data_IF_100177190059
#
_entry.id   IF_100177190059
#
_cell.length_a   1.000
_cell.length_b   1.000
_cell.length_c   1.000
_cell.angle_alpha   90.00
_cell.angle_beta   90.00
_cell.angle_gamma   90.00
#
_symmetry.space_group_name_H-M   'P 1'
#
loop_
_entity.id
_entity.type
_entity.pdbx_description
1 polymer ?
#
# COMPACT_ATOMS: atom_id res chain seq x y z
N UNK A 1 53.42 17.56 42.67
CA UNK A 1 53.39 18.93 42.19
C UNK A 1 51.68 19.20 42.39
N UNK A 2 51.45 20.06 42.88
CA UNK A 2 51.05 21.55 42.64
C UNK A 2 49.64 21.10 41.69
N UNK A 3 48.58 21.66 42.20
CA UNK A 3 47.65 22.65 42.21
C UNK A 3 46.41 23.09 41.28
N UNK A 4 45.83 24.05 41.29
CA UNK A 4 44.45 24.08 41.99
C UNK A 4 43.56 24.58 40.89
N UNK A 5 42.01 24.48 40.89
CA UNK A 5 40.52 24.04 42.51
C UNK A 5 39.85 23.87 41.58
N UNK A 6 38.68 23.50 42.24
CA UNK A 6 37.63 23.71 43.45
C UNK A 6 36.86 25.43 43.50
N UNK A 7 35.74 25.47 43.59
CA UNK A 7 34.84 25.03 44.46
C UNK A 7 33.33 25.60 44.20
N UNK A 8 32.33 24.88 43.95
CA UNK A 8 30.72 24.95 44.40
C UNK A 8 29.84 26.47 43.96
N UNK A 9 28.87 26.48 44.47
CA UNK A 9 27.82 26.08 45.12
C UNK A 9 26.56 26.70 44.74
N UNK A 10 25.05 26.00 45.17
CA UNK A 10 24.21 26.21 44.82
C UNK A 10 23.74 27.47 46.02
N UNK A 11 22.36 28.42 45.86
CA UNK A 11 21.71 29.30 46.81
C UNK A 11 20.02 29.97 46.15
N UNK A 12 19.37 29.91 47.02
CA UNK A 12 17.85 30.43 46.81
C UNK A 12 17.73 31.43 47.95
N UNK A 13 17.06 32.19 47.27
CA UNK A 13 16.45 33.20 48.52
C UNK A 13 16.07 34.74 47.52
N UNK A 14 14.86 34.86 47.12
CA UNK A 14 14.16 35.86 47.31
C UNK A 14 14.17 37.51 47.73
N UNK A 15 13.47 38.74 47.43
CA UNK A 15 13.05 40.02 47.61
C UNK A 15 14.07 41.02 47.10
N UNK A 16 13.25 42.22 46.32
CA UNK A 16 13.82 43.05 45.42
C UNK A 16 13.52 43.52 43.95
N UNK A 17 12.34 44.42 44.41
CA UNK A 17 11.50 45.62 43.64
C UNK A 17 12.07 46.82 44.23
N UNK A 18 11.87 48.13 43.00
CA UNK A 18 12.16 47.93 42.22
C UNK A 18 13.10 48.93 41.33
N UNK A 19 13.24 48.33 39.68
CA UNK A 19 13.76 50.23 39.09
C UNK A 19 13.35 49.92 37.68
N UNK A 20 13.15 51.00 37.19
CA UNK A 20 12.74 51.08 35.82
C UNK A 20 13.65 50.59 34.57
N UNK A 21 13.70 50.26 33.43
CA UNK A 21 14.31 50.51 32.19
C UNK A 21 13.34 49.30 31.36
N UNK A 22 12.92 50.75 30.28
CA UNK A 22 12.35 50.46 29.17
C UNK A 22 12.52 49.56 28.16
N UNK A 23 12.08 48.33 28.17
CA UNK A 23 12.56 47.36 26.85
C UNK A 23 11.18 47.57 25.80
N UNK A 24 10.85 47.98 24.91
CA UNK A 24 9.67 47.89 24.10
C UNK A 24 9.21 46.67 23.02
N UNK A 25 8.53 46.16 23.90
CA UNK A 25 8.08 44.60 23.66
C UNK A 25 7.05 44.60 22.05
N UNK A 26 7.97 44.52 20.92
CA UNK A 26 7.87 43.94 19.75
C UNK A 26 6.78 42.91 19.53
N UNK A 27 5.76 43.15 19.60
CA UNK A 27 4.53 42.34 19.56
C UNK A 27 4.38 42.39 17.55
N UNK A 28 4.79 41.58 17.18
CA UNK A 28 4.23 41.55 15.66
C UNK A 28 3.29 40.90 15.50
N UNK A 29 2.08 41.96 15.34
CA UNK A 29 0.84 41.51 14.58
C UNK A 29 0.91 41.31 13.59
N UNK A 30 0.36 40.00 13.16
CA UNK A 30 0.39 39.61 11.46
C UNK A 30 -0.90 40.11 11.07
N UNK A 31 -0.88 41.73 10.78
CA UNK A 31 -1.92 42.63 10.42
C UNK A 31 -2.28 41.62 8.91
N UNK A 32 -2.75 40.87 8.62
CA UNK A 32 -3.46 40.13 7.94
C UNK A 32 -4.32 41.26 6.51
N UNK A 33 -3.58 41.11 5.61
CA UNK A 33 -3.72 42.63 4.05
C UNK A 33 -4.37 42.22 3.82
N UNK A 34 -5.63 42.02 3.79
CA UNK A 34 -7.39 42.15 3.43
C UNK A 34 -7.00 43.21 2.82
N UNK A 35 -6.66 43.26 1.79
CA UNK A 35 -6.94 44.99 0.68
C UNK A 35 -8.28 44.35 -0.08
N UNK A 36 -9.55 44.60 1.05
CA UNK A 36 -10.85 44.94 0.39
C UNK A 36 -10.96 45.90 -0.51
N UNK A 37 -10.84 44.90 -1.87
CA UNK A 37 -11.45 45.52 -2.87
C UNK A 37 -12.96 45.92 -3.29
N UNK A 38 -13.48 46.62 -4.00
CA UNK A 38 -14.79 47.16 -3.47
C UNK A 38 -15.87 45.80 -4.72
N UNK A 39 -16.72 45.83 -4.35
CA UNK A 39 -17.85 44.60 -5.23
C UNK A 39 -17.47 45.19 -6.79
N UNK A 40 -17.31 44.32 -7.51
CA UNK A 40 -17.18 44.65 -8.90
C UNK A 40 -17.48 43.25 -9.93
N UNK A 41 -18.12 42.88 -9.40
CA UNK A 41 -19.07 41.32 -9.90
C UNK A 41 -18.59 39.73 -9.44
N UNK A 42 -19.23 39.31 -9.13
CA UNK A 42 -19.46 37.77 -8.53
C UNK A 42 -18.69 37.20 -9.32
N UNK A 43 -17.13 37.27 -8.93
CA UNK A 43 -16.95 35.45 -8.84
C UNK A 43 -17.19 34.22 -8.31
N UNK A 44 -17.72 33.63 -8.34
CA UNK A 44 -18.70 32.68 -7.85
C UNK A 44 -17.88 31.38 -7.56
N UNK A 45 -16.95 31.67 -7.00
CA UNK A 45 -16.54 30.35 -6.62
C UNK A 45 -16.61 28.79 -6.65
N UNK A 46 -16.39 28.15 -7.49
CA UNK A 46 -17.00 26.91 -8.34
C UNK A 46 -16.56 25.97 -7.02
N UNK A 47 -17.81 25.43 -6.73
CA UNK A 47 -17.92 24.43 -5.76
C UNK A 47 -17.91 22.83 -6.31
N UNK A 48 -16.92 21.92 -5.56
CA UNK A 48 -17.42 20.39 -5.97
C UNK A 48 -18.08 19.59 -5.36
N UNK A 49 -19.07 18.89 -5.52
CA UNK A 49 -19.60 17.56 -4.53
C UNK A 49 -19.56 16.81 -5.08
N UNK A 50 -20.09 15.74 -3.85
CA UNK A 50 -20.48 14.44 -4.29
C UNK A 50 -22.23 14.05 -4.58
N UNK A 51 -22.70 15.37 -4.51
CA UNK A 51 -24.16 15.44 -4.47
C UNK A 51 -24.77 16.52 -5.12
N UNK A 52 -25.93 16.77 -5.69
CA UNK A 52 -26.39 18.02 -6.29
C UNK A 52 -27.50 18.78 -5.29
N UNK A 53 -27.26 18.46 -3.90
CA UNK A 53 -27.89 19.67 -2.92
C UNK A 53 -26.59 20.79 -2.00
N UNK A 54 -25.13 20.30 -2.85
CA UNK A 54 -23.76 20.86 -2.30
C UNK A 54 -23.84 20.22 -0.70
N UNK A 55 -24.49 19.07 -0.19
CA UNK A 55 -23.87 19.19 1.62
C UNK A 55 -22.65 18.61 1.25
N UNK A 56 -22.14 17.69 0.49
CA UNK A 56 -20.53 16.92 0.75
C UNK A 56 -19.59 17.63 -0.24
N UNK A 57 -19.37 18.57 0.18
CA UNK A 57 -18.22 19.55 -0.59
C UNK A 57 -16.83 18.59 -0.48
N UNK A 58 -16.05 18.40 -1.78
CA UNK A 58 -14.71 17.71 -1.87
C UNK A 58 -13.61 18.83 -2.54
N UNK A 59 -12.44 17.94 -1.62
CA UNK A 59 -10.69 18.59 -2.96
C UNK A 59 -10.65 17.16 -3.11
N UNK A 60 -10.79 16.22 -2.87
CA UNK A 60 -10.44 14.80 -2.57
C UNK A 60 -11.60 14.12 -2.90
N UNK A 61 -11.38 12.88 -3.74
CA UNK A 61 -12.30 11.76 -3.65
C UNK A 61 -11.70 10.56 -3.89
N UNK A 62 -12.27 9.20 -3.60
CA UNK A 62 -11.56 7.89 -3.78
C UNK A 62 -12.68 6.77 -4.24
N UNK A 63 -11.78 6.13 -5.43
CA UNK A 63 -12.67 4.87 -6.29
C UNK A 63 -12.66 4.00 -5.20
N UNK A 64 -13.42 3.20 -5.56
CA UNK A 64 -13.10 1.48 -5.11
C UNK A 64 -12.78 0.73 -6.13
N UNK A 65 -12.00 -0.17 -6.08
CA UNK A 65 -11.21 -1.10 -6.85
C UNK A 65 -11.59 -1.96 -7.86
N UNK A 66 -12.99 -1.64 -8.19
CA UNK A 66 -13.52 -2.35 -9.12
C UNK A 66 -14.16 -1.48 -10.05
N UNK A 67 -13.35 0.00 -10.09
CA UNK A 67 -14.00 1.04 -10.72
C UNK A 67 -15.10 1.12 -11.51
N UNK A 68 -15.53 1.44 -12.40
CA UNK A 68 -16.90 1.30 -13.45
C UNK A 68 -17.18 3.21 -13.83
N UNK A 69 -18.25 3.99 -13.41
CA UNK A 69 -18.98 5.14 -13.77
C UNK A 69 -19.76 5.67 -12.16
N UNK A 70 -18.75 6.88 -12.09
CA UNK A 70 -18.72 7.48 -10.73
C UNK A 70 -19.65 9.24 -11.04
N UNK A 71 -19.80 10.01 -10.63
CA UNK A 71 -20.98 11.24 -10.31
C UNK A 71 -20.16 12.20 -9.46
N UNK A 72 -19.24 13.48 -10.21
CA UNK A 72 -19.03 14.46 -9.11
C UNK A 72 -20.40 15.51 -9.62
N UNK A 73 -20.64 16.76 -9.03
CA UNK A 73 -21.11 17.48 -9.16
C UNK A 73 -20.59 19.10 -9.13
N UNK A 74 -20.27 20.01 -9.90
CA UNK A 74 -19.57 21.20 -9.95
C UNK A 74 -20.92 22.33 -9.99
N UNK A 75 -20.40 23.31 -9.42
CA UNK A 75 -21.25 24.07 -9.26
C UNK A 75 -20.34 25.71 -9.60
N UNK A 76 -21.13 26.59 -10.70
CA UNK A 76 -20.59 27.68 -10.86
C UNK A 76 -21.02 28.31 -12.11
N UNK A 77 -20.82 29.55 -12.39
CA UNK A 77 -21.49 30.22 -13.36
C UNK A 77 -20.95 30.01 -14.38
N UNK A 78 -20.21 29.09 -15.74
CA UNK A 78 -19.08 29.17 -16.49
C UNK A 78 -19.11 27.51 -16.91
N UNK A 79 -18.70 27.96 -18.15
CA UNK A 79 -18.20 26.59 -19.28
C UNK A 79 -17.12 25.88 -18.75
N UNK A 80 -17.25 25.22 -18.53
CA UNK A 80 -16.19 24.30 -18.13
C UNK A 80 -15.41 23.16 -19.24
N UNK A 81 -14.04 23.56 -19.02
CA UNK A 81 -13.28 22.59 -19.36
C UNK A 81 -12.17 21.66 -17.88
N UNK A 82 -12.72 20.52 -18.88
CA UNK A 82 -12.72 19.14 -17.33
C UNK A 82 -11.20 18.68 -18.50
N UNK A 83 -9.93 18.21 -17.31
CA UNK A 83 -8.82 16.78 -17.48
C UNK A 83 -8.77 16.45 -16.46
N UNK A 84 -7.68 14.94 -16.54
CA UNK A 84 -7.12 14.41 -15.56
C UNK A 84 -5.69 14.18 -16.15
N UNK A 85 -5.13 14.53 -15.08
CA UNK A 85 -3.85 14.07 -14.99
C UNK A 85 -2.74 13.40 -13.54
N UNK A 86 -2.23 12.24 -14.15
CA UNK A 86 -1.59 11.49 -13.33
C UNK A 86 -0.21 10.92 -13.71
N UNK A 87 0.53 10.60 -12.77
CA UNK A 87 1.58 9.74 -12.79
C UNK A 87 1.89 8.60 -13.33
N UNK A 88 0.56 8.06 -13.28
CA UNK A 88 0.85 6.60 -13.41
C UNK A 88 0.90 6.48 -15.38
N UNK A 89 2.14 5.36 -15.68
CA UNK A 89 1.94 5.47 -17.32
C UNK A 89 0.69 5.18 -18.26
N UNK A 90 -0.69 4.86 -17.64
CA UNK A 90 -1.95 4.48 -18.29
C UNK A 90 -2.75 5.47 -17.72
N UNK A 91 -3.74 6.28 -18.38
CA UNK A 91 -4.70 7.33 -17.81
C UNK A 91 -5.72 6.29 -17.36
N UNK A 92 -6.31 6.37 -16.13
CA UNK A 92 -7.12 5.50 -15.62
C UNK A 92 -8.34 6.01 -15.27
N UNK A 93 -8.72 7.06 -15.23
CA UNK A 93 -9.77 8.25 -15.31
C UNK A 93 -10.12 8.32 -16.67
N UNK A 94 -11.39 9.04 -17.11
CA UNK A 94 -12.05 9.59 -18.44
C UNK A 94 -12.95 10.54 -17.88
N UNK A 95 -13.49 11.34 -18.19
CA UNK A 95 -14.75 12.26 -18.59
C UNK A 95 -15.44 11.63 -19.23
N UNK A 96 -16.42 10.89 -18.79
CA UNK A 96 -17.56 10.42 -19.88
C UNK A 96 -18.51 11.40 -20.41
N UNK A 97 -19.25 12.22 -19.52
CA UNK A 97 -20.10 13.16 -19.77
C UNK A 97 -20.26 14.15 -19.14
N UNK A 98 -20.80 14.96 -18.99
CA UNK A 98 -21.32 16.46 -18.68
C UNK A 98 -22.67 16.92 -18.73
N UNK A 99 -23.42 16.79 -17.86
CA UNK A 99 -24.85 16.86 -18.03
C UNK A 99 -25.27 18.39 -17.14
N UNK A 100 -26.42 19.55 -17.63
CA UNK A 100 -26.75 20.38 -16.71
C UNK A 100 -27.42 20.04 -15.67
N UNK A 101 -26.96 20.60 -14.57
CA UNK A 101 -28.46 19.83 -13.42
C UNK A 101 -29.36 20.67 -12.95
N UNK A 102 -30.33 20.49 -13.63
CA UNK A 102 -31.44 21.36 -13.77
C UNK A 102 -31.95 22.20 -12.91
N UNK A 103 -32.21 23.51 -13.03
CA UNK A 103 -32.67 24.79 -12.14
C UNK A 103 -31.71 24.90 -10.82
N UNK A 104 -30.24 24.30 -10.93
CA UNK A 104 -29.59 24.82 -9.98
C UNK A 104 -28.00 25.46 -10.35
N UNK A 105 -27.56 25.95 -11.88
CA UNK A 105 -26.46 26.65 -11.98
C UNK A 105 -25.21 25.92 -11.69
N UNK A 106 -25.28 24.14 -12.28
CA UNK A 106 -23.80 23.26 -11.72
C UNK A 106 -23.89 22.32 -12.81
N UNK A 107 -23.27 21.29 -13.13
CA UNK A 107 -22.95 20.42 -14.30
C UNK A 107 -22.26 19.08 -13.44
N UNK A 108 -23.51 18.50 -13.97
CA UNK A 108 -23.16 16.43 -13.41
C UNK A 108 -22.02 16.13 -14.43
N UNK A 109 -20.74 16.28 -13.45
CA UNK A 109 -19.50 15.29 -14.43
C UNK A 109 -19.64 13.84 -14.05
N UNK A 110 -19.83 12.90 -14.96
CA UNK A 110 -19.64 11.48 -15.15
C UNK A 110 -18.28 11.31 -15.41
N UNK A 111 -17.81 10.43 -14.79
CA UNK A 111 -16.13 9.45 -14.86
C UNK A 111 -16.23 8.25 -14.96
N UNK A 112 -15.66 8.06 -16.00
CA UNK A 112 -15.36 6.39 -16.47
C UNK A 112 -14.27 6.30 -15.21
N UNK A 113 -13.58 5.38 -14.43
CA UNK A 113 -12.72 5.10 -13.94
C UNK A 113 -12.04 3.30 -14.32
N UNK A 114 -11.16 3.35 -14.69
CA UNK A 114 -10.55 1.62 -14.81
C UNK A 114 -10.67 1.24 -13.73
N UNK A 115 -10.84 -0.59 -13.66
CA UNK A 115 -10.98 -1.64 -12.50
C UNK A 115 -9.59 -1.46 -12.34
N UNK A 116 -9.02 -1.88 -11.48
CA UNK A 116 -7.68 -2.68 -10.58
C UNK A 116 -7.85 -3.92 -10.62
N UNK A 117 -6.80 -4.42 -11.88
CA UNK A 117 -7.13 -6.51 -12.01
C UNK A 117 -6.13 -6.88 -10.86
N UNK A 118 -4.91 -6.74 -10.77
CA UNK A 118 -3.93 -7.36 -10.09
C UNK A 118 -2.79 -6.89 -8.65
N UNK A 119 -2.71 -5.46 -8.96
CA UNK A 119 -2.01 -4.81 -7.86
C UNK A 119 -3.20 -3.94 -7.45
N UNK A 120 -2.73 -3.56 -5.86
CA UNK A 120 -4.25 -3.13 -5.77
C UNK A 120 -3.46 -1.82 -4.75
N UNK A 121 -2.12 -1.27 -4.85
CA UNK A 121 -1.57 0.05 -4.82
C UNK A 121 -2.06 0.81 -4.84
N UNK A 122 -2.26 1.59 -4.37
CA UNK A 122 -2.93 3.37 -4.39
C UNK A 122 -2.38 3.60 -5.33
N UNK A 123 -3.02 4.39 -6.06
CA UNK A 123 -3.12 5.00 -7.64
C UNK A 123 -4.14 6.48 -7.40
N UNK A 124 -2.91 7.45 -8.07
CA UNK A 124 -3.90 9.02 -8.10
C UNK A 124 -3.28 10.30 -9.01
N UNK A 125 -4.34 10.85 -9.02
CA UNK A 125 -4.40 11.91 -10.16
C UNK A 125 -4.65 13.39 -9.71
N UNK A 126 -4.86 13.89 -10.15
CA UNK A 126 -6.03 15.51 -9.85
C UNK A 126 -6.53 15.56 -11.46
N UNK A 127 -8.01 16.15 -10.95
CA UNK A 127 -9.16 16.05 -11.97
C UNK A 127 -9.12 17.99 -11.69
N UNK A 128 -8.39 18.38 -12.72
CA UNK A 128 -8.61 20.21 -13.41
C UNK A 128 -9.24 20.44 -13.88
N UNK A 129 -10.49 21.43 -13.03
CA UNK A 129 -11.77 21.75 -13.33
C UNK A 129 -10.99 23.10 -13.67
N UNK A 130 -11.67 23.75 -15.03
CA UNK A 130 -10.79 25.12 -15.03
C UNK A 130 -12.90 26.08 -15.85
N UNK A 131 -13.17 27.13 -15.34
CA UNK A 131 -14.00 27.84 -16.09
C UNK A 131 -13.43 28.86 -16.91
N UNK A 132 -13.99 29.17 -17.60
CA UNK A 132 -13.88 30.23 -19.14
C UNK A 132 -12.89 31.61 -17.99
N UNK A 133 -13.41 32.00 -17.33
CA UNK A 133 -12.23 32.98 -16.20
C UNK A 133 -10.78 32.44 -15.85
N UNK A 134 -9.79 33.43 -15.95
CA UNK A 134 -8.65 32.66 -15.25
C UNK A 134 -8.70 32.76 -13.69
N UNK A 135 -8.00 31.78 -13.18
CA UNK A 135 -7.86 31.91 -11.88
C UNK A 135 -9.37 31.22 -11.30
N UNK A 136 -10.16 31.15 -12.02
CA UNK A 136 -11.45 30.27 -11.24
C UNK A 136 -11.80 28.67 -11.23
N UNK A 137 -10.55 27.82 -11.31
CA UNK A 137 -10.78 26.79 -11.90
C UNK A 137 -10.56 26.32 -9.78
N UNK A 138 -10.59 24.61 -10.03
CA UNK A 138 -10.37 23.56 -9.06
C UNK A 138 -9.85 22.53 -9.37
N UNK A 139 -8.93 21.49 -8.28
CA UNK A 139 -8.10 20.94 -8.05
C UNK A 139 -8.91 19.50 -7.34
N UNK A 140 -9.72 18.52 -7.94
CA UNK A 140 -9.53 17.74 -7.40
C UNK A 140 -8.91 16.18 -6.95
N UNK A 141 -7.93 15.95 -6.13
CA UNK A 141 -7.10 14.53 -6.14
C UNK A 141 -7.81 13.56 -5.87
N UNK A 142 -8.38 12.68 -6.82
CA UNK A 142 -8.21 11.57 -7.57
C UNK A 142 -7.55 10.41 -7.19
N UNK A 143 -8.32 9.22 -5.82
CA UNK A 143 -7.24 7.83 -5.96
C UNK A 143 -7.88 7.10 -5.67
N UNK A 144 -7.55 5.54 -5.81
CA UNK A 144 -8.37 4.56 -6.23
C UNK A 144 -7.39 3.51 -5.36
N UNK A 145 -7.62 2.42 -5.00
CA UNK A 145 -6.76 1.51 -4.49
C UNK A 145 -6.64 2.04 -2.85
N UNK A 146 -5.76 1.02 -2.42
CA UNK A 146 -4.99 1.19 -0.77
C UNK A 146 -3.61 1.34 -0.50
N UNK A 147 -3.61 1.85 0.61
CA UNK A 147 -1.88 2.18 1.42
C UNK A 147 -1.44 0.85 1.27
N UNK A 148 -0.23 0.62 1.20
CA UNK A 148 0.48 -0.60 0.59
C UNK A 148 2.22 -0.47 2.29
N UNK A 149 1.78 -1.90 2.69
CA UNK A 149 2.15 -1.65 3.68
C UNK A 149 3.59 -2.70 3.77
N UNK A 150 3.40 -3.88 3.15
CA UNK A 150 4.38 -4.66 1.90
C UNK A 150 4.11 -4.70 0.41
N UNK A 151 5.13 -4.37 -0.37
CA UNK A 151 5.44 -4.53 -1.86
C UNK A 151 6.01 -4.95 -2.20
N UNK A 152 6.28 -6.55 -2.59
CA UNK A 152 7.70 -7.39 -2.66
C UNK A 152 7.37 -8.18 -4.32
N UNK A 153 7.74 -7.79 -5.38
CA UNK A 153 8.00 -8.14 -6.69
C UNK A 153 9.06 -9.06 -7.22
N UNK A 154 10.39 -8.90 -6.29
CA UNK A 154 11.35 -10.47 -6.30
C UNK A 154 12.13 -9.93 -7.24
N UNK A 155 12.04 -8.37 -7.72
CA UNK A 155 12.82 -8.09 -9.37
C UNK A 155 14.35 -7.54 -8.66
N UNK A 156 14.32 -7.41 -7.29
CA UNK A 156 16.22 -7.12 -7.08
C UNK A 156 16.64 -8.58 -6.64
N UNK A 157 16.25 -9.66 -6.96
CA UNK A 157 16.56 -11.12 -6.89
C UNK A 157 17.04 -11.22 -8.63
N UNK A 158 18.33 -11.96 -8.74
CA UNK A 158 18.85 -11.88 -10.48
C UNK A 158 19.40 -13.07 -10.36
N UNK A 159 19.04 -14.09 -9.54
CA UNK A 159 19.65 -15.96 -9.80
C UNK A 159 19.55 -16.54 -10.67
N UNK A 160 19.94 -17.13 -11.34
CA UNK A 160 19.72 -17.89 -12.49
C UNK A 160 19.03 -17.20 -13.61
N UNK A 161 18.18 -17.61 -14.71
CA UNK A 161 17.71 -17.33 -16.10
C UNK A 161 15.64 -17.18 -15.33
N UNK A 162 15.76 -17.60 -14.46
CA UNK A 162 14.23 -17.91 -13.79
C UNK A 162 13.31 -18.14 -14.34
N UNK A 163 13.96 -19.21 -15.30
CA UNK A 163 13.09 -20.54 -16.03
C UNK A 163 12.78 -21.56 -14.83
N UNK A 164 11.69 -21.63 -13.87
CA UNK A 164 11.55 -22.90 -13.36
C UNK A 164 12.05 -24.29 -13.24
N UNK A 165 12.33 -24.79 -14.51
CA UNK A 165 12.84 -25.70 -15.22
C UNK A 165 14.47 -25.96 -14.77
N UNK A 166 15.41 -24.77 -14.87
CA UNK A 166 16.43 -24.57 -14.56
C UNK A 166 17.08 -25.55 -12.78
N UNK A 167 16.73 -26.38 -12.61
CA UNK A 167 16.78 -26.60 -11.36
C UNK A 167 18.10 -26.89 -10.72
N UNK A 168 18.37 -25.61 -9.67
CA UNK A 168 20.29 -25.74 -9.35
C UNK A 168 20.41 -23.92 -9.30
N UNK A 169 19.88 -23.21 -10.07
CA UNK A 169 20.06 -22.03 -10.76
C UNK A 169 19.43 -21.12 -9.13
N UNK A 170 18.66 -21.39 -8.47
CA UNK A 170 18.61 -20.93 -7.31
C UNK A 170 19.50 -20.57 -6.05
N UNK A 171 19.68 -19.55 -5.48
CA UNK A 171 20.56 -19.16 -4.34
C UNK A 171 19.53 -19.22 -3.49
N UNK A 172 20.23 -20.04 -2.47
CA UNK A 172 19.77 -20.20 -0.89
C UNK A 172 19.47 -18.98 -0.05
N UNK A 173 18.54 -18.95 0.79
CA UNK A 173 18.39 -17.66 1.47
C UNK A 173 19.68 -16.79 2.59
N UNK A 174 20.01 -18.03 2.91
CA UNK A 174 21.02 -18.15 3.72
C UNK A 174 22.49 -17.39 3.42
N UNK A 175 22.56 -17.53 2.12
CA UNK A 175 23.76 -17.15 1.11
C UNK A 175 23.20 -16.04 0.28
N UNK A 176 22.45 -15.35 0.75
CA UNK A 176 21.86 -14.18 0.26
C UNK A 176 22.94 -12.74 0.26
N UNK A 177 23.40 -11.81 -0.59
CA UNK A 177 24.02 -10.96 0.17
C UNK A 177 23.45 -9.92 1.14
N UNK A 178 24.26 -9.07 1.81
CA UNK A 178 23.65 -8.32 2.79
C UNK A 178 22.63 -7.34 2.23
N UNK A 179 22.59 -6.56 0.97
CA UNK A 179 21.69 -5.85 0.49
C UNK A 179 20.90 -6.35 -0.04
N UNK A 180 20.17 -8.05 -0.31
CA UNK A 180 19.30 -8.92 -0.06
C UNK A 180 18.94 -9.31 1.04
N UNK A 181 19.48 -9.25 2.32
CA UNK A 181 19.18 -9.95 3.35
C UNK A 181 18.59 -8.12 3.94
N UNK A 182 18.72 -7.32 3.47
CA UNK A 182 18.42 -5.88 3.69
C UNK A 182 17.02 -5.66 3.67
N UNK A 183 16.48 -6.57 2.35
CA UNK A 183 14.64 -6.01 2.52
C UNK A 183 14.24 -7.55 3.50
N UNK A 184 14.62 -7.80 4.49
CA UNK A 184 14.01 -8.31 5.52
C UNK A 184 13.15 -9.32 5.67
N UNK A 185 13.05 -10.30 4.67
CA UNK A 185 12.63 -11.52 4.67
C UNK A 185 13.85 -12.64 4.94
N UNK A 186 13.60 -13.51 5.68
CA UNK A 186 14.13 -14.48 6.47
C UNK A 186 13.18 -16.11 6.31
N UNK A 187 13.97 -16.91 6.83
CA UNK A 187 13.49 -18.20 7.21
C UNK A 187 13.86 -18.80 8.86
N UNK A 188 12.58 -19.58 9.39
CA UNK A 188 13.06 -19.80 10.86
C UNK A 188 14.18 -21.21 10.89
N UNK A 189 14.55 -22.02 9.69
CA UNK A 189 15.66 -22.87 9.78
C UNK A 189 17.48 -22.09 9.69
N UNK A 190 18.08 -22.69 9.72
CA UNK A 190 19.73 -22.92 9.66
C UNK A 190 20.17 -22.28 7.92
N UNK A 191 21.11 -22.24 7.48
CA UNK A 191 21.41 -22.53 6.31
C UNK A 191 21.15 -23.67 5.35
N UNK A 192 21.07 -24.76 6.60
CA UNK A 192 21.33 -26.14 5.74
C UNK A 192 20.19 -26.23 5.17
N UNK A 193 19.28 -26.13 6.53
CA UNK A 193 17.56 -26.44 6.46
C UNK A 193 16.91 -25.36 5.96
N UNK A 194 17.62 -24.37 5.60
CA UNK A 194 16.30 -23.46 5.06
C UNK A 194 16.03 -24.10 3.45
N UNK A 195 15.43 -24.37 2.83
CA UNK A 195 14.92 -24.99 1.51
C UNK A 195 14.09 -23.58 0.98
N UNK A 196 14.81 -22.57 0.45
CA UNK A 196 14.10 -21.35 0.56
C UNK A 196 14.90 -20.97 -0.69
N UNK A 197 14.82 -20.37 -2.17
CA UNK A 197 16.00 -19.78 -2.51
C UNK A 197 15.42 -18.64 -3.67
N UNK A 198 16.64 -17.78 -3.46
CA UNK A 198 16.02 -16.93 -4.66
C UNK A 198 16.33 -16.99 -5.92
N UNK A 199 15.22 -17.07 -6.99
CA UNK A 199 15.57 -16.89 -8.49
C UNK A 199 15.88 -15.61 -9.10
N UNK A 200 15.56 -15.43 -10.55
CA UNK A 200 15.12 -13.98 -10.98
C UNK A 200 13.92 -13.62 -10.85
N UNK A 201 13.91 -12.63 -10.30
CA UNK A 201 12.50 -12.14 -10.04
C UNK A 201 11.10 -12.89 -9.29
N UNK A 202 11.82 -14.13 -8.48
CA UNK A 202 10.89 -14.42 -7.41
C UNK A 202 11.77 -15.58 -6.61
N UNK A 203 10.68 -16.06 -5.66
CA UNK A 203 11.52 -17.25 -4.90
C UNK A 203 11.17 -18.13 -4.77
N UNK A 204 11.58 -19.24 -5.02
CA UNK A 204 11.23 -20.93 -4.90
C UNK A 204 11.49 -21.34 -3.22
N UNK A 205 10.06 -21.78 -2.81
CA UNK A 205 10.23 -22.68 -1.64
C UNK A 205 9.96 -24.03 -1.55
N UNK A 206 11.09 -24.42 -1.04
CA UNK A 206 10.79 -26.59 -1.28
C UNK A 206 11.81 -26.82 -2.03
N UNK A 207 12.31 -27.94 -1.91
CA UNK A 207 13.02 -29.04 -2.65
C UNK A 207 12.79 -30.46 -3.04
N UNK A 208 13.34 -30.94 -3.88
CA UNK A 208 12.51 -32.61 -3.79
C UNK A 208 12.59 -33.04 -2.69
N UNK A 209 13.65 -33.25 -1.88
CA UNK A 209 12.79 -34.16 -0.82
C UNK A 209 12.51 -33.17 0.61
N UNK A 210 12.24 -31.87 0.70
CA UNK A 210 11.84 -31.48 1.76
C UNK A 210 11.35 -30.54 1.59
N UNK A 211 9.86 -29.63 2.10
CA UNK A 211 9.26 -28.55 2.21
C UNK A 211 10.24 -27.25 2.41
N UNK A 212 10.10 -26.35 2.63
CA UNK A 212 10.24 -24.57 2.33
C UNK A 212 10.08 -23.63 3.37
N UNK A 213 10.15 -22.70 3.84
CA UNK A 213 9.53 -21.87 4.72
C UNK A 213 10.23 -20.00 4.24
N UNK A 214 8.95 -19.20 4.38
CA UNK A 214 9.30 -17.86 4.49
C UNK A 214 8.67 -17.24 4.87
N UNK A 215 9.52 -15.95 5.34
CA UNK A 215 9.10 -15.46 6.76
C UNK A 215 9.51 -14.11 6.27
N UNK A 216 8.12 -13.39 5.89
CA UNK A 216 8.14 -11.74 6.10
C UNK A 216 9.34 -10.82 7.09
N UNK A 217 9.23 -9.77 6.94
CA UNK A 217 10.12 -8.41 8.07
C UNK A 217 8.65 -8.45 9.03
N UNK A 218 8.62 -8.59 10.04
CA UNK A 218 7.87 -7.65 11.07
C UNK A 218 7.28 -6.16 10.85
N UNK A 219 6.01 -6.24 10.31
CA UNK A 219 5.78 -4.81 9.78
C UNK A 219 4.72 -4.86 11.13
N UNK A 220 5.07 -3.57 11.39
CA UNK A 220 4.67 -2.52 12.96
C UNK A 220 3.40 -1.89 12.09
N UNK A 221 2.60 -1.04 13.28
CA UNK A 221 1.40 0.09 12.78
C UNK A 221 -0.12 -0.19 12.57
N UNK A 222 0.29 -1.88 12.74
CA UNK A 222 -1.33 -2.63 12.54
C UNK A 222 -2.54 -2.24 13.70
N UNK A 223 -1.78 -1.42 14.58
CA UNK A 223 -2.56 -1.05 16.05
C UNK A 223 -3.89 -0.40 15.08
N UNK A 224 -3.75 0.59 14.59
CA UNK A 224 -4.48 1.49 13.79
C UNK A 224 -5.58 1.08 12.40
N UNK A 225 -4.96 -0.20 11.85
CA UNK A 225 -5.72 -1.20 10.69
C UNK A 225 -6.98 -1.78 11.14
N UNK A 226 -7.71 -1.67 10.79
CA UNK A 226 -9.31 -2.23 11.34
C UNK A 226 -8.98 -3.14 10.36
N UNK A 227 -8.90 -3.24 9.05
CA UNK A 227 -8.89 -4.70 7.84
C UNK A 227 -7.59 -4.61 7.12
N UNK A 228 -6.80 -5.74 6.56
CA UNK A 228 -5.67 -5.64 5.14
C UNK A 228 -6.01 -6.60 4.47
N UNK A 229 -5.88 -6.44 3.48
CA UNK A 229 -5.75 -7.51 1.93
C UNK A 229 -4.59 -7.63 2.14
N UNK A 230 -4.33 -9.10 2.18
CA UNK A 230 -3.12 -10.06 1.67
C UNK A 230 -3.22 -10.62 0.11
N UNK A 231 -2.49 -10.15 -0.45
CA UNK A 231 -3.02 -10.58 -2.39
C UNK A 231 -0.57 -11.16 -2.51
N UNK A 232 -1.08 -12.31 -3.03
CA UNK A 232 0.19 -12.44 -3.98
C UNK A 232 0.08 -13.89 -4.78
N UNK A 233 1.15 -14.25 -5.89
CA UNK A 233 1.08 -15.18 -6.89
C UNK A 233 1.95 -16.68 -6.10
N UNK A 234 1.30 -17.75 -6.52
CA UNK A 234 1.68 -18.65 -6.02
C UNK A 234 1.27 -20.24 -6.87
N UNK A 235 2.40 -21.20 -7.26
CA UNK A 235 2.64 -22.04 -8.41
C UNK A 235 2.98 -23.37 -7.92
N UNK A 236 2.64 -24.55 -8.04
CA UNK A 236 3.02 -25.82 -7.76
C UNK A 236 4.43 -26.41 -9.10
N UNK A 237 5.28 -26.85 -8.39
CA UNK A 237 6.80 -27.61 -9.67
C UNK A 237 5.48 -28.27 -10.05
N UNK A 238 5.91 -28.05 -11.52
CA UNK A 238 6.07 -29.86 -12.84
C UNK A 238 7.39 -29.67 -13.47
N UNK A 239 8.01 -31.07 -13.15
CA UNK A 239 9.15 -31.67 -13.90
C UNK A 239 9.21 -31.48 -15.50
N UNK A 240 10.00 -31.30 -16.04
CA UNK A 240 10.47 -31.64 -17.68
C UNK A 240 10.05 -32.72 -18.21
N UNK A 241 9.85 -34.04 -17.44
CA UNK A 241 8.97 -35.22 -18.41
C UNK A 241 7.46 -34.71 -17.61
N UNK A 242 6.94 -33.52 -16.96
CA UNK A 242 4.97 -33.91 -16.16
C UNK A 242 5.21 -34.63 -15.13
N UNK A 243 6.36 -34.92 -14.52
CA UNK A 243 5.44 -35.21 -12.90
C UNK A 243 6.03 -34.14 -11.98
N UNK A 244 4.76 -34.00 -10.98
CA UNK A 244 3.91 -32.89 -10.13
C UNK A 244 4.75 -33.02 -8.79
N UNK A 245 5.50 -32.09 -8.54
CA UNK A 245 5.97 -32.12 -6.80
C UNK A 245 3.83 -32.10 -5.64
N UNK A 246 4.22 -31.75 -4.54
CA UNK A 246 3.08 -31.53 -3.99
C UNK A 246 3.09 -30.06 -3.73
N UNK A 247 1.27 -29.50 -4.12
CA UNK A 247 1.27 -28.46 -4.70
C UNK A 247 0.11 -27.12 -3.14
N UNK A 248 0.86 -28.12 -1.85
CA UNK A 248 0.28 -27.48 -0.84
C UNK A 248 0.96 -26.20 -0.25
N UNK A 249 0.13 -24.94 -0.25
CA UNK A 249 1.26 -23.98 0.41
C UNK A 249 0.18 -23.25 1.65
N UNK A 250 0.71 -23.37 2.53
CA UNK A 250 0.56 -23.02 3.98
C UNK A 250 0.96 -21.47 4.45
N UNK A 251 -0.36 -20.67 4.53
CA UNK A 251 0.09 -19.28 4.96
C UNK A 251 -0.42 -19.39 6.81
N UNK A 252 0.72 -18.62 7.28
CA UNK A 252 0.58 -18.37 8.66
C UNK A 252 0.54 -17.22 9.07
N UNK A 253 0.13 -16.57 9.81
CA UNK A 253 -0.24 -15.14 10.43
C UNK A 253 0.36 -15.27 12.32
N UNK A 254 1.39 -14.28 12.21
CA UNK A 254 1.60 -13.61 13.78
C UNK A 254 1.55 -12.47 13.66
N UNK A 255 0.09 -11.72 14.99
CA UNK A 255 -0.29 -10.94 14.99
C UNK A 255 -1.51 -10.93 14.59
N UNK A 256 -2.17 -11.56 13.65
CA UNK A 256 -3.18 -11.37 12.80
C UNK A 256 -4.15 -11.94 12.80
N UNK A 257 -5.77 -12.41 12.49
CA UNK A 257 -6.17 -13.60 12.05
C UNK A 257 -7.05 -13.48 10.68
N UNK A 258 -7.21 -14.69 9.82
CA UNK A 258 -7.71 -14.16 8.45
C UNK A 258 -9.50 -13.77 8.78
N UNK A 259 -10.37 -13.19 7.96
CA UNK A 259 -11.38 -13.32 8.28
C UNK A 259 -12.27 -14.26 9.21
N UNK A 260 -12.29 -15.67 8.77
CA UNK A 260 -12.78 -16.73 9.65
C UNK A 260 -12.32 -16.91 11.27
N UNK A 261 -11.31 -16.09 11.28
CA UNK A 261 -10.55 -16.21 12.61
C UNK A 261 -9.57 -16.90 12.69
N UNK A 262 -9.37 -17.58 12.05
CA UNK A 262 -8.37 -18.43 11.66
C UNK A 262 -6.72 -18.12 11.76
N UNK A 263 -5.66 -18.11 12.30
CA UNK A 263 -4.22 -18.02 12.32
C UNK A 263 -3.78 -18.46 11.03
N UNK A 264 -3.93 -19.81 10.53
CA UNK A 264 -3.45 -20.63 9.44
C UNK A 264 -4.25 -20.37 8.49
N UNK A 265 -3.85 -20.92 6.64
CA UNK A 265 -5.34 -21.56 5.92
C UNK A 265 -3.77 -22.20 4.97
N UNK A 266 -4.51 -23.01 4.35
CA UNK A 266 -3.76 -24.17 3.14
C UNK A 266 -4.25 -23.65 2.08
N UNK A 267 -3.58 -23.10 0.67
CA UNK A 267 -3.82 -23.33 -0.69
C UNK A 267 -3.59 -24.62 -1.11
N UNK A 268 -4.14 -24.81 -2.18
CA UNK A 268 -3.85 -25.93 -3.13
C UNK A 268 -3.98 -24.71 -4.57
N UNK A 269 -2.17 -25.02 -4.82
CA UNK A 269 -2.32 -24.44 -6.32
C UNK A 269 -2.27 -24.91 -7.05
N UNK A 270 -2.07 -24.15 -8.31
CA UNK A 270 -2.06 -24.57 -10.05
C UNK A 270 -1.04 -25.32 -10.18
N UNK A 271 -0.88 -25.87 -10.79
CA UNK A 271 0.43 -26.26 -11.49
C UNK A 271 0.79 -25.52 -13.21
N UNK A 272 1.74 -24.86 -13.52
CA UNK A 272 2.51 -24.24 -14.72
C UNK A 272 2.40 -25.69 -15.62
N UNK A 273 1.80 -25.29 -16.77
CA UNK A 273 2.38 -25.78 -18.52
C UNK A 273 3.78 -25.77 -18.61
N UNK A 274 4.45 -27.18 -18.72
CA UNK A 274 6.14 -27.34 -18.58
C UNK A 274 6.30 -27.56 -19.81
N UNK A 275 5.57 -27.57 -20.70
CA UNK A 275 5.93 -27.48 -22.39
C UNK A 275 5.40 -25.75 -22.98
N UNK A 276 4.92 -24.68 -22.02
CA UNK A 276 4.96 -23.61 -22.78
C UNK A 276 6.46 -23.32 -23.01
N UNK A 277 6.56 -22.59 -24.03
CA UNK A 277 7.83 -21.67 -25.28
C UNK A 277 7.51 -20.46 -24.08
N UNK A 278 6.50 -20.06 -23.48
CA UNK A 278 6.47 -19.05 -22.52
C UNK A 278 6.20 -19.21 -21.06
N UNK A 279 6.72 -19.89 -20.62
CA UNK A 279 6.82 -20.47 -19.16
C UNK A 279 6.81 -19.75 -18.12
N UNK A 280 7.96 -18.59 -18.37
CA UNK A 280 8.40 -17.36 -17.62
C UNK A 280 7.19 -16.57 -17.39
N UNK A 281 6.23 -16.19 -18.22
CA UNK A 281 4.79 -15.09 -18.07
C UNK A 281 3.82 -16.24 -17.44
N UNK A 282 3.41 -17.28 -18.59
CA UNK A 282 2.58 -17.89 -17.99
C UNK A 282 2.35 -18.81 -17.18
N UNK A 283 3.39 -19.07 -16.39
CA UNK A 283 3.77 -19.79 -14.89
C UNK A 283 2.60 -19.06 -13.92
N UNK A 284 2.96 -17.59 -14.22
CA UNK A 284 1.40 -16.62 -13.36
C UNK A 284 0.07 -16.46 -13.45
N UNK A 285 -0.03 -16.53 -14.62
CA UNK A 285 -1.71 -16.79 -15.35
C UNK A 285 -3.14 -17.53 -14.26
N UNK A 286 -3.74 -17.20 -13.72
CA UNK A 286 -4.76 -17.38 -12.69
C UNK A 286 -4.08 -17.76 -11.33
N UNK A 287 -2.83 -17.45 -11.05
CA UNK A 287 -2.00 -17.96 -9.80
C UNK A 287 -2.10 -16.68 -8.28
N UNK A 288 -3.41 -15.98 -8.67
CA UNK A 288 -3.43 -14.60 -7.41
C UNK A 288 -4.12 -15.44 -6.27
N UNK A 289 -3.75 -15.41 -5.17
CA UNK A 289 -4.74 -15.91 -4.17
C UNK A 289 -4.47 -14.33 -3.14
N UNK A 290 -5.83 -14.21 -2.33
CA UNK A 290 -6.29 -13.15 -1.78
C UNK A 290 -7.14 -13.23 -0.56
N UNK A 291 -6.74 -12.45 0.43
CA UNK A 291 -7.04 -13.17 1.85
C UNK A 291 -7.34 -11.60 2.77
N UNK A 292 -8.50 -11.35 2.82
CA UNK A 292 -8.76 -10.17 3.80
C UNK A 292 -8.50 -10.61 5.52
N UNK A 293 -7.47 -9.94 5.99
CA UNK A 293 -6.93 -9.89 7.31
C UNK A 293 -7.42 -9.16 8.85
N UNK A 294 -7.74 -9.53 9.59
CA UNK A 294 -7.82 -8.43 10.84
C UNK A 294 -6.97 -8.98 12.53
N UNK A 295 -7.30 -7.80 13.10
CA UNK A 295 -6.73 -7.77 13.93
C UNK A 295 -7.69 -9.11 15.22
N UNK A 296 -6.24 -10.04 15.52
CA UNK A 296 -7.12 -11.07 16.86
C UNK A 296 -8.17 -10.66 17.53
N UNK A 297 -9.08 -11.54 17.81
CA UNK A 297 -9.95 -11.20 18.31
C UNK A 297 -9.53 -11.40 20.01
N UNK A 298 -9.07 -12.65 19.83
CA UNK A 298 -7.85 -12.31 21.60
C UNK A 298 -6.71 -12.33 21.99
N UNK A 299 -6.44 -11.17 20.85
CA UNK A 299 -5.17 -10.20 21.20
C UNK A 299 -5.47 -8.86 20.28
N UNK A 300 -6.36 -7.62 20.47
CA UNK A 300 -6.99 -6.78 19.97
C UNK A 300 -5.59 -5.62 20.33
N UNK A 301 -4.48 -6.10 21.48
CA UNK A 301 -3.85 -4.91 21.26
C UNK A 301 -2.35 -5.45 20.21
N UNK A 302 -2.53 -6.32 19.48
CA UNK A 302 -1.83 -6.64 18.68
C UNK A 302 -1.14 -5.21 17.60
N UNK A 303 0.18 -4.91 17.28
CA UNK A 303 0.78 -3.86 17.02
C UNK A 303 1.62 -4.49 15.97
N UNK A 304 1.96 -5.44 15.71
CA UNK A 304 2.80 -5.91 14.09
C UNK A 304 2.33 -7.26 13.98
N UNK A 305 2.30 -7.26 12.49
CA UNK A 305 1.92 -8.56 12.12
C UNK A 305 3.10 -9.16 11.16
N UNK A 306 3.35 -10.71 10.84
CA UNK A 306 4.53 -11.02 10.08
C UNK A 306 4.04 -12.46 9.28
N UNK A 307 3.84 -12.18 8.53
CA UNK A 307 3.56 -13.21 7.21
C UNK A 307 4.69 -15.08 7.43
N UNK A 308 4.26 -15.94 7.44
CA UNK A 308 4.77 -16.80 7.05
C UNK A 308 4.10 -17.91 5.83
N UNK A 309 4.32 -17.93 4.97
CA UNK A 309 4.70 -18.87 3.80
C UNK A 309 5.19 -20.47 4.12
N UNK A 310 4.84 -21.38 3.96
CA UNK A 310 5.25 -22.97 4.26
C UNK A 310 5.20 -23.55 3.17
N UNK A 311 5.70 -24.44 2.57
CA UNK A 311 5.63 -25.52 1.28
C UNK A 311 5.39 -26.32 1.77
N UNK A 312 4.34 -27.47 1.77
CA UNK A 312 4.01 -28.55 1.81
C UNK A 312 2.68 -28.61 3.49
N UNK A 313 3.01 -29.34 3.81
CA UNK A 313 1.90 -29.75 5.02
C UNK A 313 2.51 -29.39 6.03
N UNK A 314 3.61 -29.34 6.53
CA UNK A 314 4.95 -29.45 7.17
C UNK A 314 5.81 -30.75 7.53
N UNK A 315 5.21 -32.00 6.63
CA UNK A 315 6.21 -32.86 7.06
C UNK A 315 7.25 -33.09 6.12
N UNK A 316 8.79 -33.25 6.61
CA UNK A 316 9.83 -33.16 6.46
C UNK A 316 10.61 -33.90 4.77
N UNK A 317 9.78 -34.37 4.27
CA UNK A 317 9.76 -35.58 3.99
C UNK A 317 9.15 -35.53 2.15
N UNK A 318 8.49 -34.93 1.63
CA UNK A 318 8.04 -34.41 0.50
C UNK A 318 8.41 -33.44 -0.62
N UNK A 319 8.12 -33.75 -1.72
CA UNK A 319 8.80 -33.34 -2.67
C UNK A 319 7.93 -31.51 -2.93
N UNK A 320 7.98 -30.92 -2.71
CA UNK A 320 6.90 -29.35 -2.60
C UNK A 320 7.83 -28.42 -2.63
N UNK A 321 8.43 -28.12 -4.36
CA UNK A 321 8.67 -27.06 -4.73
C UNK A 321 7.97 -25.89 -5.28
N UNK A 322 7.79 -25.29 -4.57
CA UNK A 322 6.30 -23.81 -4.87
C UNK A 322 7.13 -22.72 -5.57
N UNK A 323 6.74 -21.97 -6.30
CA UNK A 323 6.89 -20.94 -6.50
C UNK A 323 6.50 -19.60 -5.60
N UNK A 324 6.71 -18.62 -5.22
CA UNK A 324 5.86 -17.45 -4.87
C UNK A 324 6.61 -16.32 -5.19
N UNK A 325 5.75 -15.01 -5.84
CA UNK A 325 5.78 -13.49 -6.09
C UNK A 325 4.83 -12.80 -5.90
N UNK A 326 5.05 -11.29 -5.87
CA UNK A 326 3.93 -10.24 -5.95
C UNK A 326 3.07 -10.26 -4.77
N UNK A 327 3.50 -10.63 -3.39
CA UNK A 327 3.49 -10.48 -1.87
C UNK A 327 3.23 -8.67 -1.60
N UNK A 328 1.92 -8.54 -1.49
CA UNK A 328 1.61 -7.15 -1.39
C UNK A 328 1.08 -7.28 0.07
N UNK A 329 0.84 -6.41 1.10
CA UNK A 329 -0.17 -6.65 2.09
C UNK A 329 -0.57 -5.25 1.76
N UNK A 330 -1.88 -4.62 2.09
CA UNK A 330 -2.54 -3.32 1.58
C UNK A 330 -3.57 -3.33 3.00
N UNK A 331 -3.37 -2.26 3.68
CA UNK A 331 -4.41 -1.33 4.71
C UNK A 331 -5.74 -0.96 3.64
N UNK A 332 -6.54 -1.83 3.84
CA UNK A 332 -7.90 -1.14 3.16
C UNK A 332 -8.96 -0.31 4.18
N UNK A 333 -8.93 -0.64 4.96
CA UNK A 333 -9.71 0.33 6.13
C UNK A 333 -8.68 0.79 7.45
N UNK A 334 -8.40 1.82 7.34
CA UNK A 334 -8.13 2.69 8.83
C UNK A 334 -9.05 2.51 10.39
N UNK A 335 -8.79 2.27 11.35
CA UNK A 335 -9.75 2.72 12.29
C UNK A 335 -9.83 4.22 12.68
N UNK A 336 -10.87 4.61 12.09
CA UNK A 336 -11.22 6.18 12.44
C UNK A 336 -11.99 6.30 14.01
N UNK A 337 -11.23 6.56 14.93
CA UNK A 337 -11.56 6.93 16.72
C UNK A 337 -12.97 8.11 16.23
N UNK A 338 -14.19 7.27 17.15
CA UNK A 338 -14.85 8.16 17.03
C UNK A 338 -15.17 9.43 18.21
N UNK A 339 -14.83 10.98 17.30
CA UNK A 339 -15.13 12.08 18.01
C UNK A 339 -16.29 11.69 19.08
N UNK A 340 -15.86 11.92 20.15
CA UNK A 340 -17.24 12.74 21.07
C UNK A 340 -17.42 13.68 21.27
#
# INVERSE_FOLDING_TARGET
MKSNILITKTWRSWCGLPYQVWGVLLVSTFISCEKSKEDTGRVTEMIVSEDAEQAHIISAHEFTVEGGKDTLYVFGDQTLDVNFETSDPNTWVKVDKMEPVGGKGGVRLILEVSPMQTQFKKRTGVLNIKGAEAYSGKFIRLSQGYDTRIAEEFAWLRYGNGNPLDEGRGTLIGQWTNAQKEYGWTNPGTAATSKTYGMNGFVQLGSADFGGTLLSAVVPGIEKDSLLLLTFNAVAYTARNGEQDGNKLTIKLKGAEFADGQTSKMVELKYYDHQSALILTKMWEETQAIFALKKPVRNPTASTIQLEFIAGDGQEMAKNRLFVDNINLYTTAQFQAIKK
#
